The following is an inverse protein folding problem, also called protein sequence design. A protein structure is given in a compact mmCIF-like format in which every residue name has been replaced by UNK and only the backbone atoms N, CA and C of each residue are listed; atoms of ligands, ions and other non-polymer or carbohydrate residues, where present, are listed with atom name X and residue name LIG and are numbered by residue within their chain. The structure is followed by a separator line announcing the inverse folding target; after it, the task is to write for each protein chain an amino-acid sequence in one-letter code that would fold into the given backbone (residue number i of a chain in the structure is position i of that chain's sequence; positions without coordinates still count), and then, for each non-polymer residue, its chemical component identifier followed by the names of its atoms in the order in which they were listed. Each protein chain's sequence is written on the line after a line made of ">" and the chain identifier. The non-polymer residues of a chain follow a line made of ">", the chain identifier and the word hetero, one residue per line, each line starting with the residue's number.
data_IF_666657328063
#
_entry.id   IF_666657328063
#
_cell.length_a   1.000
_cell.length_b   1.000
_cell.length_c   1.000
_cell.angle_alpha   90.00
_cell.angle_beta   90.00
_cell.angle_gamma   90.00
#
_symmetry.space_group_name_H-M   'P 1'
#
loop_
_entity.id
_entity.type
_entity.pdbx_description
1 polymer ?
#
# COMPACT_ATOMS: atom_id res chain seq x y z
N UNK A 1 -7.38 10.72 1.46
CA UNK A 1 -7.19 11.67 2.19
C UNK A 1 -6.67 11.51 3.48
N UNK A 2 -5.60 11.31 3.67
CA UNK A 2 -4.61 11.50 5.25
C UNK A 2 -4.90 13.06 5.72
N UNK A 3 -6.15 12.58 6.90
CA UNK A 3 -6.53 13.89 7.70
C UNK A 3 -5.24 14.70 8.27
N UNK A 4 -4.31 14.65 8.72
CA UNK A 4 -3.06 15.58 9.01
C UNK A 4 -2.34 16.09 7.93
N UNK A 5 -1.95 16.05 7.01
CA UNK A 5 -1.71 16.85 5.99
C UNK A 5 -1.87 17.82 5.53
N UNK A 6 -1.34 18.78 5.17
CA UNK A 6 -1.65 20.46 4.56
C UNK A 6 -0.44 20.94 3.31
N UNK A 7 -1.56 21.03 2.17
CA UNK A 7 -2.43 20.39 1.74
C UNK A 7 -2.85 18.45 2.10
N UNK A 8 -4.20 18.38 1.87
CA UNK A 8 -4.56 17.05 1.83
C UNK A 8 -4.11 16.27 1.05
N UNK A 9 -3.43 15.23 1.33
CA UNK A 9 -2.92 14.47 0.02
C UNK A 9 -4.13 12.94 -0.31
N UNK A 10 -3.74 12.34 -1.23
CA UNK A 10 -4.87 11.20 -0.70
C UNK A 10 -4.07 10.17 -0.14
N UNK A 11 -5.11 9.30 0.53
CA UNK A 11 -4.80 7.96 1.27
C UNK A 11 -3.54 7.14 0.80
N UNK A 12 -3.75 7.00 -0.52
CA UNK A 12 -2.66 6.17 -1.28
C UNK A 12 -1.89 6.78 -1.56
N UNK A 13 -0.98 7.66 -1.24
CA UNK A 13 0.25 8.56 -0.97
C UNK A 13 0.74 8.41 0.12
N UNK A 14 0.07 8.29 1.04
CA UNK A 14 0.86 7.68 2.27
C UNK A 14 1.14 5.94 2.51
N UNK A 15 0.35 5.18 2.01
CA UNK A 15 0.28 4.32 1.83
C UNK A 15 1.33 3.64 1.15
N UNK A 16 1.96 4.33 -0.21
CA UNK A 16 2.95 3.93 -0.95
C UNK A 16 4.11 5.02 -0.57
N UNK A 17 4.23 5.94 0.45
CA UNK A 17 5.08 6.38 1.14
C UNK A 17 5.76 5.11 2.23
N UNK A 18 4.99 4.73 2.76
CA UNK A 18 5.05 3.75 3.99
C UNK A 18 5.74 2.57 2.86
N UNK A 19 5.26 1.78 1.96
CA UNK A 19 5.19 0.24 1.69
C UNK A 19 5.51 0.11 0.18
N UNK A 20 5.29 1.57 -0.22
CA UNK A 20 5.78 1.42 -1.79
C UNK A 20 7.36 1.43 -2.34
N UNK A 21 7.48 1.47 -3.67
CA UNK A 21 8.90 1.46 -4.11
C UNK A 21 9.56 2.81 -3.56
N UNK A 22 10.81 3.02 -2.79
CA UNK A 22 11.50 3.78 -1.92
C UNK A 22 10.52 4.15 -0.83
N UNK A 23 9.74 3.34 -0.30
CA UNK A 23 8.92 4.05 1.15
C UNK A 23 9.83 3.38 2.29
N UNK A 24 9.16 3.89 3.43
CA UNK A 24 9.71 4.03 4.43
C UNK A 24 10.07 2.37 5.01
N UNK A 25 9.64 1.47 4.39
CA UNK A 25 9.94 0.09 4.63
C UNK A 25 11.11 -0.46 4.13
N UNK A 26 11.56 0.37 3.01
CA UNK A 26 12.85 0.14 2.48
C UNK A 26 13.59 0.49 3.07
N UNK A 27 13.54 1.78 3.13
CA UNK A 27 14.76 2.97 3.53
C UNK A 27 14.61 2.36 5.06
N UNK A 28 14.12 1.27 5.84
CA UNK A 28 14.26 1.02 7.16
C UNK A 28 15.36 -0.48 7.23
N UNK A 29 15.48 -1.10 5.70
CA UNK A 29 16.85 -2.04 5.84
C UNK A 29 17.95 -1.44 5.55
N UNK A 30 18.30 0.18 5.10
CA UNK A 30 19.47 0.74 4.73
C UNK A 30 20.32 0.00 3.83
N UNK A 31 21.24 -0.32 4.03
CA UNK A 31 22.25 -1.54 3.47
C UNK A 31 21.89 -2.71 3.19
N UNK A 32 21.10 -3.16 4.46
CA UNK A 32 20.51 -4.69 4.07
C UNK A 32 19.48 -4.61 3.21
N UNK A 33 19.05 -3.68 2.36
CA UNK A 33 17.79 -4.02 1.36
C UNK A 33 18.29 -4.73 0.37
N UNK A 34 17.16 -5.79 0.41
CA UNK A 34 17.39 -6.96 -0.87
C UNK A 34 18.48 -8.06 -0.36
N UNK A 35 19.36 -7.93 0.71
CA UNK A 35 20.46 -8.79 0.94
C UNK A 35 19.94 -9.89 1.75
N UNK A 36 18.98 -9.19 2.71
CA UNK A 36 18.15 -10.07 4.11
C UNK A 36 16.73 -10.42 4.37
N UNK A 37 16.00 -9.48 3.09
CA UNK A 37 14.19 -9.62 2.99
C UNK A 37 14.30 -8.41 4.15
N UNK A 38 14.92 -7.40 5.19
CA UNK A 38 14.51 -6.47 5.92
C UNK A 38 13.83 -5.52 4.63
N UNK A 39 13.04 -4.81 5.55
CA UNK A 39 12.23 -3.63 4.48
C UNK A 39 11.16 -4.12 3.39
N UNK A 40 11.29 -5.50 3.28
CA UNK A 40 10.53 -5.84 2.09
C UNK A 40 8.67 -6.40 2.78
N UNK A 41 8.00 -5.51 2.39
CA UNK A 41 6.48 -5.81 2.92
C UNK A 41 5.64 -5.06 1.89
N UNK A 42 4.57 -4.73 2.62
CA UNK A 42 3.45 -4.20 2.60
C UNK A 42 2.50 -3.46 3.12
N UNK A 43 1.68 -2.83 2.49
CA UNK A 43 0.49 -2.03 3.90
C UNK A 43 -1.12 -2.26 2.71
N UNK A 44 -1.78 -2.62 3.35
CA UNK A 44 -3.42 -2.83 2.69
C UNK A 44 -3.95 -1.37 3.86
N UNK A 45 -4.65 -0.51 3.46
CA UNK A 45 -5.61 0.25 4.15
C UNK A 45 -6.68 0.79 3.51
N UNK A 46 -7.68 0.82 4.39
CA UNK A 46 -9.00 1.58 4.04
C UNK A 46 -9.58 3.01 4.80
N UNK A 47 -9.31 3.53 3.34
CA UNK A 47 -10.05 5.41 3.99
C UNK A 47 -11.64 5.05 4.22
N UNK A 48 -12.17 5.79 5.06
CA UNK A 48 -13.01 5.82 5.25
C UNK A 48 -13.37 7.06 5.46
N UNK A 49 -14.55 7.67 4.57
CA UNK A 49 -14.98 8.97 4.13
C UNK A 49 -16.45 8.94 4.15
N UNK A 50 -17.14 9.66 5.00
CA UNK A 50 -18.61 9.69 5.07
C UNK A 50 -19.16 8.75 4.54
N UNK A 51 -19.22 6.97 4.75
CA UNK A 51 -19.62 6.34 4.80
C UNK A 51 -19.08 5.33 3.48
N UNK A 52 -18.44 5.98 3.00
CA UNK A 52 -17.77 5.13 1.65
C UNK A 52 -16.00 4.31 2.47
N UNK A 53 -16.00 3.45 1.86
CA UNK A 53 -14.59 2.99 2.31
C UNK A 53 -13.53 2.63 1.08
N UNK A 54 -12.68 3.36 0.82
CA UNK A 54 -11.59 3.20 0.05
C UNK A 54 -10.38 2.38 0.41
N UNK A 55 -10.28 1.05 -0.26
CA UNK A 55 -9.50 0.39 -0.24
C UNK A 55 -8.28 0.83 -0.99
N UNK A 56 -7.36 1.01 -0.10
CA UNK A 56 -5.68 1.20 -1.29
C UNK A 56 -4.77 -0.37 -0.54
N UNK A 57 -3.74 -0.33 -1.49
CA UNK A 57 -2.81 -1.29 -1.24
C UNK A 57 -1.59 -0.76 -2.01
N UNK A 58 -0.47 -0.97 -0.89
CA UNK A 58 0.51 -1.14 -2.14
C UNK A 58 1.80 -1.71 -0.67
N UNK A 59 3.12 -2.65 -2.30
CA UNK A 59 3.93 -3.33 -1.64
C UNK A 59 5.38 -2.91 -2.21
N UNK A 60 6.35 -3.13 -1.73
CA UNK A 60 7.52 -3.50 -2.48
C UNK A 60 8.53 -4.27 -2.85
N UNK A 61 7.98 -5.40 -2.34
CA UNK A 61 8.33 -6.88 -2.61
C UNK A 61 7.98 -7.52 -3.96
N UNK A 62 8.21 -8.58 -4.37
CA UNK A 62 7.80 -9.52 -5.40
C UNK A 62 6.41 -9.08 -5.30
N UNK A 63 5.41 -9.74 -4.52
CA UNK A 63 4.11 -9.89 -4.48
C UNK A 63 3.39 -9.38 -2.94
N UNK A 64 2.12 -9.20 -3.03
CA UNK A 64 1.15 -9.24 -1.63
C UNK A 64 0.31 -10.21 -2.30
N UNK A 65 -0.14 -11.45 -1.44
CA UNK A 65 -1.34 -12.07 -1.85
C UNK A 65 -2.71 -10.61 -0.53
N UNK A 66 -4.02 -10.39 -1.23
CA UNK A 66 -4.80 -9.80 -0.82
C UNK A 66 -5.77 -9.96 -1.60
N UNK A 67 -6.87 -9.49 -0.74
CA UNK A 67 -8.47 -9.62 -1.36
C UNK A 67 -8.86 -8.21 -0.82
N UNK A 68 -9.87 -8.16 -1.43
CA UNK A 68 -11.29 -6.97 -1.28
C UNK A 68 -12.14 -6.98 -2.28
N UNK A 69 -13.37 -6.38 -1.02
CA UNK A 69 -14.66 -6.25 -2.02
C UNK A 69 -14.60 -5.01 -2.95
N UNK A 70 -14.72 -4.76 -4.45
CA UNK A 70 -15.00 -3.57 -5.27
C UNK A 70 -16.24 -3.20 -5.05
N UNK A 71 -16.30 -1.69 -5.47
CA UNK A 71 -17.55 -0.92 -5.32
C UNK A 71 -18.82 -1.27 -6.12
N UNK A 72 -18.42 -2.26 -6.75
CA UNK A 72 -19.60 -3.27 -7.58
C UNK A 72 -20.07 -4.44 -6.74
N UNK A 73 -19.56 -4.50 -5.47
CA UNK A 73 -19.56 -5.69 -4.34
C UNK A 73 -19.13 -7.23 -4.45
N UNK A 74 -18.34 -7.24 -5.53
CA UNK A 74 -17.38 -8.35 -6.04
C UNK A 74 -16.49 -8.42 -5.33
N UNK A 75 -15.83 -9.85 -5.09
CA UNK A 75 -15.03 -10.29 -4.70
C UNK A 75 -13.75 -10.33 -5.11
N UNK A 76 -12.63 -9.53 -4.71
CA UNK A 76 -11.38 -9.80 -6.16
C UNK A 76 -10.14 -9.88 -4.65
N UNK A 77 -9.05 -10.62 -5.82
CA UNK A 77 -8.11 -11.16 -5.47
C UNK A 77 -7.00 -11.24 -6.51
N UNK A 78 -5.97 -11.32 -5.26
CA UNK A 78 -4.81 -10.28 -6.48
C UNK A 78 -3.29 -10.39 -5.96
N UNK A 79 -2.60 -10.99 -6.43
CA UNK A 79 -0.99 -10.95 -5.46
C UNK A 79 0.43 -10.59 -6.28
N UNK A 80 0.29 -10.08 -7.65
CA UNK A 80 1.27 -8.84 -8.27
C UNK A 80 0.33 -7.37 -8.85
N UNK A 81 0.71 -6.79 -9.20
CA UNK A 81 0.79 -5.06 -9.55
C UNK A 81 0.18 -5.64 -10.83
N UNK A 82 -0.53 -4.86 -11.39
CA UNK A 82 -1.46 -4.31 -12.43
C UNK A 82 0.57 -4.43 -13.53
N UNK A 83 0.28 -4.83 -14.82
CA UNK A 83 1.34 -5.07 -15.88
C UNK A 83 2.85 -5.65 -14.95
N UNK A 84 2.60 -6.34 -14.26
CA UNK A 84 3.76 -7.24 -14.51
C UNK A 84 3.37 -9.07 -14.86
#
# INVERSE_FOLDING_TARGET
>A
MTRFSSPPLPFAVSVSRVAGPNGILQQSAEDRWKKTGEGEGGVIGIEHVQGEGIVVADFNCGGMFRAWVDDDGEEQMMVFKEGF
#
